data_IF_412581021893
#
_entry.id   IF_412581021893
#
_cell.length_a   1.000
_cell.length_b   1.000
_cell.length_c   1.000
_cell.angle_alpha   90.00
_cell.angle_beta   90.00
_cell.angle_gamma   90.00
#
_symmetry.space_group_name_H-M   'P 1'
#
loop_
_entity.id
_entity.type
_entity.pdbx_description
1 polymer ?
#
# COMPACT_ATOMS: atom_id res chain seq x y z
N UNK A 1 55.59 -54.52 -12.12
CA UNK A 1 56.73 -54.97 -11.04
C UNK A 1 56.84 -53.78 -10.59
N UNK A 2 56.94 -54.01 -8.70
CA UNK A 2 57.28 -53.27 -8.08
C UNK A 2 57.93 -51.41 -7.47
N UNK A 3 57.17 -50.76 -6.82
CA UNK A 3 57.58 -51.37 -5.50
C UNK A 3 56.52 -50.61 -4.59
N UNK A 4 55.74 -51.34 -3.40
CA UNK A 4 56.06 -51.35 -2.17
C UNK A 4 56.48 -50.41 -1.01
N UNK A 5 55.48 -49.82 -0.37
CA UNK A 5 55.27 -49.50 1.10
C UNK A 5 54.16 -48.94 1.48
N UNK A 6 52.79 -48.76 1.89
CA UNK A 6 52.47 -49.55 3.32
C UNK A 6 52.52 -48.76 4.54
N UNK A 7 51.81 -48.43 4.56
CA UNK A 7 51.12 -48.34 6.51
C UNK A 7 49.62 -48.34 6.37
N UNK A 8 48.74 -49.01 7.21
CA UNK A 8 47.39 -49.15 7.34
C UNK A 8 46.99 -49.06 8.95
N UNK A 9 46.43 -48.21 9.20
CA UNK A 9 45.24 -48.28 10.45
C UNK A 9 44.72 -47.18 10.37
N UNK A 10 43.53 -47.09 10.61
CA UNK A 10 42.16 -47.44 11.27
C UNK A 10 40.68 -47.28 10.85
N UNK A 11 40.18 -48.51 11.00
CA UNK A 11 38.63 -48.53 10.31
C UNK A 11 37.14 -47.59 10.93
N UNK A 12 36.56 -47.40 10.16
CA UNK A 12 34.99 -47.61 10.24
C UNK A 12 34.55 -46.83 12.02
N UNK A 13 33.79 -45.89 11.79
CA UNK A 13 32.66 -45.45 12.01
C UNK A 13 32.10 -44.26 11.99
N UNK A 14 30.83 -43.67 12.09
CA UNK A 14 29.39 -44.45 11.70
C UNK A 14 28.36 -43.44 11.24
N UNK A 15 27.90 -43.87 9.84
CA UNK A 15 27.00 -43.19 9.14
C UNK A 15 25.70 -43.15 9.85
N UNK A 16 25.57 -42.49 11.15
CA UNK A 16 23.85 -42.67 11.93
C UNK A 16 24.12 -40.60 12.93
N UNK A 17 23.63 -39.81 12.36
CA UNK A 17 22.79 -38.89 12.97
C UNK A 17 22.62 -37.56 12.46
N UNK A 18 21.52 -37.37 11.26
CA UNK A 18 21.21 -36.46 11.18
C UNK A 18 19.50 -36.83 10.81
N UNK A 19 18.64 -37.44 10.98
CA UNK A 19 17.51 -37.23 10.73
C UNK A 19 16.54 -37.23 11.98
N UNK A 20 15.99 -36.49 12.43
CA UNK A 20 14.64 -36.06 13.17
C UNK A 20 14.50 -34.91 13.32
N UNK A 21 13.90 -33.75 12.89
CA UNK A 21 12.73 -33.24 13.71
C UNK A 21 11.65 -32.95 12.89
N UNK A 22 10.48 -32.65 12.40
CA UNK A 22 9.40 -32.49 12.82
C UNK A 22 8.09 -33.12 11.76
N UNK A 23 7.61 -33.60 12.68
CA UNK A 23 6.17 -34.36 13.00
C UNK A 23 5.51 -34.21 13.47
N UNK A 24 4.67 -33.67 13.59
CA UNK A 24 3.01 -33.42 14.58
C UNK A 24 2.93 -34.45 15.47
N UNK A 25 2.12 -33.90 16.43
CA UNK A 25 1.15 -35.30 17.11
C UNK A 25 -0.10 -34.18 17.19
N UNK A 26 -1.15 -34.69 16.50
CA UNK A 26 -2.46 -34.82 16.70
C UNK A 26 -2.96 -35.95 18.15
N UNK A 27 -4.11 -35.46 18.91
CA UNK A 27 -4.78 -36.37 19.81
C UNK A 27 -4.95 -37.71 20.62
N UNK A 28 -5.03 -37.31 22.11
CA UNK A 28 -5.62 -38.40 22.56
C UNK A 28 -6.84 -37.85 23.43
N UNK A 29 -7.54 -38.75 23.33
CA UNK A 29 -9.31 -38.22 24.11
C UNK A 29 -9.60 -38.97 24.90
N UNK A 30 -10.24 -38.35 26.53
CA UNK A 30 -11.09 -38.95 27.33
C UNK A 30 -10.28 -39.56 28.68
N UNK A 31 -10.42 -39.27 29.63
CA UNK A 31 -11.41 -39.45 30.88
C UNK A 31 -10.45 -38.85 32.04
N UNK A 32 -11.85 -38.62 32.94
CA UNK A 32 -13.48 -38.17 33.47
C UNK A 32 -12.98 -37.55 34.80
N UNK A 33 -14.42 -37.00 35.18
CA UNK A 33 -15.03 -36.43 36.18
C UNK A 33 -14.40 -35.46 37.41
N UNK A 34 -14.73 -34.64 37.57
CA UNK A 34 -14.49 -34.31 38.99
C UNK A 34 -14.88 -32.48 39.06
N UNK A 35 -16.07 -32.45 38.98
CA UNK A 35 -16.62 -31.04 39.73
C UNK A 35 -16.04 -30.55 40.96
N UNK A 36 -15.70 -29.43 41.17
CA UNK A 36 -15.73 -28.59 42.61
C UNK A 36 -15.40 -26.92 42.21
N UNK A 37 -16.02 -26.42 41.96
CA UNK A 37 -15.57 -24.42 42.59
C UNK A 37 -15.80 -24.38 43.87
N UNK A 38 -15.26 -23.54 44.51
CA UNK A 38 -15.78 -22.33 45.34
C UNK A 38 -14.94 -20.99 45.46
N UNK A 39 -15.28 -19.84 45.02
CA UNK A 39 -14.89 -19.14 45.94
C UNK A 39 -13.98 -17.58 45.89
N UNK A 40 -14.46 -16.78 45.22
CA UNK A 40 -14.04 -15.29 45.73
C UNK A 40 -12.87 -15.20 47.30
N UNK A 41 -12.19 -13.93 46.98
CA UNK A 41 -11.82 -13.04 47.62
C UNK A 41 -11.11 -12.46 47.05
N UNK A 42 -11.49 -10.80 47.28
CA UNK A 42 -11.22 -9.74 47.42
C UNK A 42 -10.82 -9.27 48.30
N UNK A 43 -9.19 -8.07 48.76
CA UNK A 43 -10.20 -7.02 49.03
C UNK A 43 -9.48 -5.77 48.82
N UNK A 44 -10.26 -4.73 48.92
CA UNK A 44 -9.92 -3.31 48.51
C UNK A 44 -8.93 -2.64 50.14
N UNK A 45 -8.74 -1.63 50.20
CA UNK A 45 -7.97 -0.62 50.87
C UNK A 45 -6.20 -0.58 51.02
N UNK A 46 -5.75 0.47 51.29
CA UNK A 46 -5.84 2.08 51.39
C UNK A 46 -4.80 2.76 51.09
N UNK A 47 -5.35 4.49 50.49
CA UNK A 47 -4.25 5.03 50.17
C UNK A 47 -3.50 5.24 52.06
N UNK A 48 -2.43 6.14 51.49
CA UNK A 48 -1.46 7.14 52.20
C UNK A 48 -0.34 7.03 51.56
N UNK A 49 0.42 8.14 51.01
CA UNK A 49 0.55 9.58 51.31
C UNK A 49 1.88 10.04 50.92
N UNK A 50 1.68 11.47 50.79
CA UNK A 50 3.08 12.10 49.86
C UNK A 50 3.98 12.36 50.57
N UNK A 51 5.46 12.32 50.52
CA UNK A 51 6.56 12.91 50.68
C UNK A 51 7.51 13.88 49.79
N UNK A 52 7.51 14.82 49.75
CA UNK A 52 8.51 15.15 48.84
C UNK A 52 9.75 15.21 49.34
N UNK A 53 11.21 15.47 48.87
CA UNK A 53 12.20 15.98 49.32
C UNK A 53 13.18 16.49 47.98
N UNK A 54 13.52 18.05 47.76
CA UNK A 54 14.20 18.11 46.32
C UNK A 54 15.86 17.88 47.38
N UNK A 55 16.98 17.96 46.15
CA UNK A 55 18.50 18.02 46.49
C UNK A 55 18.73 18.27 44.90
N UNK A 56 19.62 18.89 44.95
CA UNK A 56 20.27 19.93 43.89
C UNK A 56 21.69 19.38 43.92
N UNK A 57 22.29 20.20 42.96
CA UNK A 57 23.54 20.19 42.40
C UNK A 57 24.52 18.94 42.25
N UNK A 58 25.51 19.04 41.51
CA UNK A 58 25.98 19.88 40.57
C UNK A 58 27.32 19.03 39.51
N UNK A 59 27.47 17.98 38.51
CA UNK A 59 29.10 18.68 38.09
C UNK A 59 29.09 17.53 36.97
N UNK A 60 29.37 18.83 35.86
CA UNK A 60 30.22 18.60 34.40
C UNK A 60 30.70 17.40 33.67
N UNK A 61 30.71 17.40 32.27
CA UNK A 61 31.56 17.30 31.25
C UNK A 61 31.42 15.84 30.59
N UNK A 62 30.95 15.84 29.19
CA UNK A 62 31.49 15.59 27.95
C UNK A 62 31.37 14.25 27.56
N UNK A 63 30.75 13.95 26.57
CA UNK A 63 31.20 13.61 25.29
C UNK A 63 29.91 13.61 23.72
N UNK A 64 30.44 14.61 23.16
CA UNK A 64 29.72 14.74 22.05
C UNK A 64 29.93 13.35 20.88
N UNK A 65 29.22 12.56 20.44
CA UNK A 65 29.53 11.55 19.33
C UNK A 65 28.61 12.17 18.40
N UNK A 66 29.20 12.23 16.98
CA UNK A 66 28.26 12.30 15.85
C UNK A 66 28.12 11.26 15.21
N UNK A 67 26.77 10.52 14.95
CA UNK A 67 26.67 9.40 14.04
C UNK A 67 25.46 9.75 13.33
N UNK A 68 25.90 9.81 12.12
CA UNK A 68 24.98 9.79 10.95
C UNK A 68 24.23 9.10 10.73
N UNK A 69 22.46 9.50 11.09
CA UNK A 69 21.80 8.87 10.67
C UNK A 69 21.24 9.13 8.91
N UNK A 70 21.36 8.12 8.26
CA UNK A 70 20.43 8.41 6.58
C UNK A 70 19.62 8.70 6.85
N UNK A 71 18.84 9.85 6.45
CA UNK A 71 17.24 10.11 5.97
C UNK A 71 16.76 9.08 4.88
N UNK A 72 16.17 8.30 5.00
CA UNK A 72 15.66 7.65 3.52
C UNK A 72 14.52 8.45 3.24
N UNK A 73 14.40 9.57 2.27
CA UNK A 73 13.50 10.03 1.73
C UNK A 73 12.92 9.10 0.60
N UNK A 74 11.94 7.90 0.82
CA UNK A 74 10.65 7.27 -0.03
C UNK A 74 9.49 8.47 -0.25
N UNK A 75 10.09 8.16 -1.63
CA UNK A 75 8.95 9.67 -2.38
C UNK A 75 8.13 9.13 -2.77
N UNK A 76 6.91 9.09 -2.14
CA UNK A 76 5.68 9.03 -2.54
C UNK A 76 5.04 9.99 -2.95
N UNK A 77 4.83 10.27 -4.59
CA UNK A 77 4.70 11.49 -5.75
C UNK A 77 3.43 12.47 -4.45
N UNK A 78 3.44 13.41 -3.97
CA UNK A 78 2.66 14.52 -3.63
C UNK A 78 2.83 15.33 -4.70
N UNK A 79 1.38 15.42 -5.38
CA UNK A 79 1.52 16.46 -6.53
C UNK A 79 1.83 18.01 -5.58
N UNK A 80 3.10 17.86 -5.33
CA UNK A 80 3.31 19.47 -4.72
C UNK A 80 3.54 20.26 -6.23
N UNK A 81 2.68 21.35 -6.72
CA UNK A 81 2.67 22.48 -7.67
C UNK A 81 4.03 23.22 -6.86
N UNK A 82 5.12 22.88 -7.14
CA UNK A 82 6.34 24.07 -6.94
C UNK A 82 6.15 24.74 -8.38
N UNK A 83 5.45 26.04 -8.19
CA UNK A 83 5.55 27.51 -8.88
C UNK A 83 6.14 28.42 -8.01
N UNK A 84 7.65 28.73 -7.81
CA UNK A 84 8.59 29.12 -7.45
C UNK A 84 8.35 30.73 -8.08
N UNK A 85 7.53 31.59 -7.41
CA UNK A 85 7.44 33.46 -8.35
C UNK A 85 8.68 33.61 -8.14
N UNK A 86 9.28 33.92 -9.02
CA UNK A 86 10.51 34.84 -8.72
C UNK A 86 10.00 36.46 -9.11
N UNK A 87 9.89 37.09 -8.17
CA UNK A 87 9.48 38.58 -7.84
C UNK A 87 11.23 39.23 -7.52
N UNK A 88 11.83 39.70 -8.91
CA UNK A 88 13.19 40.19 -8.59
C UNK A 88 12.72 41.34 -9.10
N UNK A 89 13.06 42.97 -8.29
CA UNK A 89 13.67 44.14 -8.60
C UNK A 89 12.04 45.12 -8.90
N UNK A 90 12.22 45.86 -8.24
CA UNK A 90 11.23 47.21 -8.61
C UNK A 90 12.25 48.12 -9.70
N UNK A 91 11.15 48.51 -10.78
CA UNK A 91 11.47 49.85 -11.08
C UNK A 91 10.34 50.17 -11.55
N UNK A 92 10.19 51.68 -10.85
CA UNK A 92 9.52 52.46 -11.25
C UNK A 92 9.39 53.43 -12.54
N UNK A 93 8.51 53.14 -13.09
CA UNK A 93 8.31 54.24 -14.24
C UNK A 93 6.98 54.15 -14.43
N UNK A 94 6.51 55.85 -14.48
CA UNK A 94 5.49 56.59 -14.46
C UNK A 94 4.88 57.14 -15.59
N UNK A 95 3.48 57.01 -16.14
CA UNK A 95 2.69 57.62 -17.21
C UNK A 95 3.21 57.95 -18.40
N UNK A 96 2.03 56.79 -19.36
CA UNK A 96 1.42 58.48 -20.53
C UNK A 96 -0.16 57.46 -21.11
N UNK A 97 -1.20 58.49 -20.93
CA UNK A 97 -2.18 58.25 -21.43
C UNK A 97 -2.04 58.62 -22.81
N UNK A 98 -2.38 57.68 -23.80
CA UNK A 98 -3.17 58.77 -24.95
C UNK A 98 -3.69 57.42 -26.09
N UNK A 99 -4.58 57.65 -26.66
CA UNK A 99 -5.16 57.19 -28.17
C UNK A 99 -5.68 55.75 -28.63
N UNK A 100 -7.20 56.46 -28.20
CA UNK A 100 -7.61 56.14 -29.66
C UNK A 100 -8.77 54.58 -30.09
N UNK A 101 -9.90 54.79 -29.25
CA UNK A 101 -11.25 54.46 -30.03
C UNK A 101 -10.82 54.26 -31.40
N UNK A 102 -11.95 53.13 -32.36
CA UNK A 102 -12.81 53.27 -32.88
C UNK A 102 -13.29 51.74 -32.75
N UNK A 103 -14.91 51.88 -33.12
CA UNK A 103 -15.91 51.48 -34.07
C UNK A 103 -16.17 49.84 -33.44
N UNK A 104 -17.14 49.53 -33.40
CA UNK A 104 -18.82 49.01 -33.79
C UNK A 104 -19.60 48.53 -32.95
N UNK A 105 -20.93 49.43 -32.79
CA UNK A 105 -22.01 49.10 -32.08
C UNK A 105 -22.70 47.80 -33.08
N UNK A 106 -23.72 47.33 -32.29
CA UNK A 106 -24.71 46.32 -32.37
C UNK A 106 -25.47 45.39 -33.96
N UNK A 107 -25.76 44.51 -33.12
CA UNK A 107 -26.90 44.42 -33.24
C UNK A 107 -27.52 43.02 -32.69
N UNK A 108 -28.66 43.21 -31.48
CA UNK A 108 -29.45 42.76 -30.91
C UNK A 108 -30.08 41.01 -31.16
N UNK A 109 -30.26 40.64 -29.85
CA UNK A 109 -31.20 39.01 -30.16
C UNK A 109 -31.27 37.67 -30.65
N UNK A 110 -31.64 37.08 -29.92
CA UNK A 110 -32.72 36.74 -28.46
C UNK A 110 -32.39 35.23 -27.94
N UNK A 111 -32.97 34.88 -26.81
CA UNK A 111 -33.30 33.48 -26.42
C UNK A 111 -32.59 32.41 -25.62
N UNK A 112 -32.27 31.93 -24.21
CA UNK A 112 -32.96 32.37 -23.29
C UNK A 112 -32.58 31.51 -22.08
N UNK A 113 -33.20 32.03 -20.67
CA UNK A 113 -33.46 30.80 -19.97
C UNK A 113 -31.91 30.89 -18.55
N UNK A 114 -31.96 31.56 -18.05
CA UNK A 114 -32.76 31.07 -16.16
C UNK A 114 -31.75 30.07 -16.00
N UNK A 115 -31.00 30.85 -14.86
CA UNK A 115 -30.79 30.95 -13.73
C UNK A 115 -30.60 30.41 -12.22
N UNK A 116 -29.28 30.39 -11.75
CA UNK A 116 -29.56 29.81 -10.55
C UNK A 116 -29.24 30.92 -9.39
N UNK A 117 -29.71 31.10 -8.82
CA UNK A 117 -29.60 32.16 -7.41
C UNK A 117 -28.44 32.13 -6.43
N UNK A 118 -27.74 33.18 -6.52
CA UNK A 118 -26.89 33.57 -5.93
C UNK A 118 -27.25 34.05 -4.69
N UNK A 119 -27.46 33.08 -3.35
CA UNK A 119 -27.68 33.80 -1.93
C UNK A 119 -26.90 34.14 -1.35
N UNK A 120 -26.32 35.49 -0.89
CA UNK A 120 -25.30 36.20 -0.08
C UNK A 120 -24.65 35.27 0.80
N UNK A 121 -23.15 36.22 0.54
CA UNK A 121 -22.36 36.48 1.42
C UNK A 121 -22.30 37.19 2.67
N UNK A 122 -22.54 37.15 4.07
CA UNK A 122 -22.62 38.26 5.18
C UNK A 122 -21.01 38.55 5.00
N UNK A 123 -20.83 40.03 4.66
CA UNK A 123 -19.65 40.45 5.15
C UNK A 123 -19.77 42.02 6.24
N UNK A 124 -19.32 41.60 6.99
CA UNK A 124 -19.35 42.99 8.13
C UNK A 124 -18.32 44.09 7.37
N UNK A 125 -18.73 44.98 8.28
CA UNK A 125 -18.10 46.40 7.06
C UNK A 125 -17.20 47.28 8.63
N UNK A 126 -15.98 46.97 7.97
CA UNK A 126 -15.37 48.35 8.84
C UNK A 126 -14.16 49.00 8.31
N UNK A 127 -14.29 50.41 8.18
CA UNK A 127 -14.14 51.15 6.61
C UNK A 127 -12.46 51.62 7.37
N UNK A 128 -11.40 51.63 7.09
CA UNK A 128 -10.75 52.77 6.69
C UNK A 128 -9.31 51.45 6.15
N UNK A 129 -8.66 52.34 5.28
CA UNK A 129 -7.59 52.16 3.95
C UNK A 129 -8.23 51.75 2.73
N UNK A 130 -9.03 52.05 1.63
CA UNK A 130 -9.15 51.18 0.22
C UNK A 130 -7.52 50.07 -0.28
N UNK A 131 -7.61 48.86 0.25
CA UNK A 131 -6.72 48.04 -0.80
C UNK A 131 -8.24 46.84 -0.61
N UNK A 132 -9.29 46.56 -1.55
CA UNK A 132 -10.10 45.34 -1.25
C UNK A 132 -9.10 44.53 -1.90
N UNK A 133 -8.60 43.30 -1.37
CA UNK A 133 -8.27 42.00 -2.34
C UNK A 133 -9.29 41.25 -2.15
N UNK A 134 -9.53 41.01 -2.99
CA UNK A 134 -10.59 40.02 -3.58
C UNK A 134 -9.91 38.69 -3.37
N UNK A 135 -9.90 38.09 -2.45
CA UNK A 135 -9.35 36.52 -2.40
C UNK A 135 -9.70 35.77 -3.47
N UNK A 136 -10.43 35.60 -4.83
CA UNK A 136 -10.90 34.24 -4.83
C UNK A 136 -9.92 33.10 -4.49
N UNK A 137 -10.50 32.42 -3.58
CA UNK A 137 -10.45 31.43 -3.79
C UNK A 137 -10.01 30.18 -4.90
N UNK A 138 -9.55 30.59 -5.99
CA UNK A 138 -10.26 29.02 -6.93
C UNK A 138 -9.85 28.23 -6.39
N UNK A 139 -10.41 27.38 -5.98
CA UNK A 139 -10.52 25.65 -5.31
C UNK A 139 -9.80 25.12 -7.09
N UNK A 140 -8.47 25.31 -7.14
CA UNK A 140 -7.78 24.39 -7.72
C UNK A 140 -8.07 22.91 -7.91
N UNK A 141 -8.87 22.00 -8.16
CA UNK A 141 -9.27 20.82 -8.50
C UNK A 141 -7.88 19.99 -8.96
N UNK A 142 -7.08 19.39 -8.46
CA UNK A 142 -6.16 18.82 -8.62
C UNK A 142 -6.79 17.69 -9.45
N UNK A 143 -6.78 17.99 -11.48
CA UNK A 143 -6.81 16.94 -11.76
C UNK A 143 -5.63 15.76 -11.75
N UNK A 144 -5.98 14.94 -11.29
CA UNK A 144 -4.74 13.53 -10.96
C UNK A 144 -5.06 13.14 -12.12
N UNK A 145 -3.78 13.58 -13.18
CA UNK A 145 -3.55 12.38 -14.65
C UNK A 145 -3.55 10.92 -13.98
N UNK A 146 -4.36 10.40 -14.55
CA UNK A 146 -3.83 8.77 -14.48
C UNK A 146 -3.44 8.27 -15.05
N UNK A 147 -1.94 8.32 -14.25
CA UNK A 147 -0.71 7.78 -14.40
C UNK A 147 0.43 7.67 -13.60
N UNK A 148 -0.66 7.27 -12.40
CA UNK A 148 0.01 6.65 -10.93
C UNK A 148 0.07 5.66 -10.76
N UNK A 149 1.55 5.31 -10.11
CA UNK A 149 1.62 3.83 -9.69
C UNK A 149 0.78 2.96 -9.57
N UNK A 150 0.17 1.72 -10.14
CA UNK A 150 -0.75 0.71 -9.40
C UNK A 150 -0.22 -0.03 -8.59
N UNK A 151 1.18 0.49 -7.75
CA UNK A 151 1.56 0.11 -6.90
C UNK A 151 2.42 -1.86 -6.92
N UNK A 152 3.02 -1.78 -7.87
CA UNK A 152 4.19 -2.84 -8.08
C UNK A 152 5.50 -2.63 -6.58
N UNK A 153 5.82 -1.38 -6.74
CA UNK A 153 7.21 -1.31 -6.32
C UNK A 153 6.65 -1.03 -4.69
N UNK A 154 5.58 -0.26 -4.32
CA UNK A 154 5.01 0.13 -3.08
C UNK A 154 4.32 -1.14 -2.87
N UNK A 155 4.29 -2.10 -3.36
CA UNK A 155 3.82 -3.60 -2.33
C UNK A 155 2.46 -3.80 -2.61
N UNK A 156 1.30 -2.70 -2.91
CA UNK A 156 -0.13 -2.55 -2.82
C UNK A 156 -0.87 -4.11 -3.53
N UNK A 157 0.09 -4.16 -4.67
CA UNK A 157 0.14 -5.54 -5.36
C UNK A 157 0.97 -6.50 -4.69
N UNK A 158 0.40 -7.75 -4.39
CA UNK A 158 0.63 -8.67 -3.52
C UNK A 158 1.22 -10.08 -4.56
N UNK A 159 2.18 -10.76 -3.76
CA UNK A 159 3.07 -11.85 -4.51
C UNK A 159 2.00 -12.80 -4.79
N UNK A 160 0.80 -13.10 -4.13
CA UNK A 160 -0.08 -13.49 -5.04
C UNK A 160 -0.76 -13.24 -6.46
N UNK A 161 -0.42 -11.98 -6.69
CA UNK A 161 -0.74 -11.40 -8.05
C UNK A 161 -0.42 -11.28 -8.89
N UNK A 162 0.94 -11.39 -8.34
CA UNK A 162 1.91 -11.56 -9.70
C UNK A 162 2.66 -13.15 -9.96
N UNK A 163 1.74 -13.79 -11.53
CA UNK A 163 2.32 -14.92 -11.79
C UNK A 163 3.06 -14.90 -13.09
N UNK A 164 3.92 -16.04 -13.43
CA UNK A 164 4.44 -15.93 -14.75
C UNK A 164 4.52 -17.48 -14.94
N UNK A 165 5.13 -17.80 -16.45
CA UNK A 165 4.87 -18.75 -16.93
C UNK A 165 6.03 -19.89 -16.39
N UNK A 166 7.05 -19.24 -16.34
CA UNK A 166 8.45 -20.01 -15.63
C UNK A 166 9.29 -19.25 -15.05
N UNK A 167 10.40 -19.72 -14.15
CA UNK A 167 10.71 -19.16 -13.30
C UNK A 167 12.40 -19.48 -13.03
N UNK A 168 13.07 -19.00 -13.25
CA UNK A 168 14.73 -19.13 -13.39
C UNK A 168 15.75 -19.60 -12.19
N UNK A 169 16.24 -20.38 -11.71
CA UNK A 169 16.88 -21.07 -10.76
C UNK A 169 17.95 -21.25 -10.98
N UNK A 170 18.91 -21.09 -10.10
CA UNK A 170 20.16 -20.54 -9.96
C UNK A 170 20.76 -21.40 -8.66
N UNK A 171 22.52 -21.73 -8.60
CA UNK A 171 22.90 -22.43 -7.79
C UNK A 171 22.58 -23.43 -6.63
N UNK A 172 22.23 -24.31 -7.24
CA UNK A 172 21.56 -25.60 -7.08
C UNK A 172 20.13 -25.57 -6.45
N UNK A 173 19.02 -24.72 -7.14
CA UNK A 173 17.92 -24.23 -6.87
C UNK A 173 17.46 -22.79 -5.33
N UNK A 174 19.02 -22.82 -5.23
CA UNK A 174 19.13 -22.01 -3.73
C UNK A 174 18.33 -20.49 -4.21
N UNK A 175 18.39 -20.06 -5.55
CA UNK A 175 18.46 -18.51 -6.11
C UNK A 175 17.04 -18.81 -6.64
N UNK A 176 15.86 -18.35 -6.50
CA UNK A 176 14.95 -18.49 -7.06
C UNK A 176 14.36 -16.96 -7.39
N UNK A 177 14.33 -16.74 -8.72
CA UNK A 177 14.01 -15.68 -9.64
C UNK A 177 12.42 -14.99 -10.02
N UNK A 178 11.86 -15.47 -8.69
CA UNK A 178 10.25 -15.45 -8.74
C UNK A 178 9.48 -14.56 -9.58
N UNK A 179 8.10 -14.45 -9.48
CA UNK A 179 7.74 -13.20 -10.43
C UNK A 179 7.34 -12.25 -9.58
N UNK A 180 7.18 -12.41 -8.34
CA UNK A 180 6.71 -11.65 -7.65
C UNK A 180 8.01 -10.44 -7.00
N UNK A 181 9.11 -10.72 -7.37
CA UNK A 181 10.12 -10.21 -7.26
C UNK A 181 10.29 -8.93 -8.60
N UNK A 182 9.86 -9.20 -9.09
CA UNK A 182 9.82 -7.86 -10.46
C UNK A 182 9.41 -6.71 -10.25
N UNK A 183 9.04 -6.44 -9.31
CA UNK A 183 8.76 -5.16 -8.69
C UNK A 183 9.83 -3.94 -9.16
N UNK A 184 9.72 -2.62 -9.48
CA UNK A 184 10.13 -1.70 -9.62
C UNK A 184 11.23 -1.35 -8.34
N UNK A 185 12.62 -0.85 -8.94
CA UNK A 185 13.62 -0.48 -7.64
C UNK A 185 14.59 -1.59 -6.68
N UNK A 186 13.79 -2.81 -6.92
CA UNK A 186 13.99 -3.63 -5.55
C UNK A 186 15.26 -4.09 -5.78
N UNK A 187 16.28 -3.88 -4.53
CA UNK A 187 16.82 -4.20 -4.18
C UNK A 187 17.58 -5.02 -3.45
N UNK A 188 18.88 -6.24 -3.63
CA UNK A 188 19.26 -7.33 -2.91
C UNK A 188 20.13 -8.02 -3.79
N UNK A 189 20.37 -9.20 -3.80
CA UNK A 189 21.50 -10.71 -4.76
C UNK A 189 20.51 -11.14 -5.64
N UNK A 190 19.12 -11.61 -5.36
CA UNK A 190 18.15 -11.76 -6.06
C UNK A 190 17.04 -10.65 -6.21
N UNK A 191 16.54 -9.71 -7.29
CA UNK A 191 16.05 -8.24 -7.08
C UNK A 191 14.71 -8.35 -8.38
N UNK A 192 14.86 -9.43 -9.30
CA UNK A 192 13.93 -9.15 -10.40
C UNK A 192 13.13 -10.62 -10.77
N UNK A 193 12.40 -10.85 -11.54
CA UNK A 193 11.87 -11.85 -12.07
C UNK A 193 12.92 -12.40 -13.03
N UNK A 194 12.89 -13.70 -13.70
CA UNK A 194 13.51 -13.68 -14.59
C UNK A 194 13.26 -15.50 -15.02
N UNK A 195 12.90 -15.56 -16.23
CA UNK A 195 12.56 -16.33 -17.06
C UNK A 195 13.44 -17.70 -16.98
N UNK A 196 12.53 -18.94 -17.07
CA UNK A 196 13.65 -20.10 -17.53
C UNK A 196 14.50 -20.32 -18.60
N UNK A 197 15.17 -21.17 -18.71
CA UNK A 197 16.58 -20.98 -19.92
C UNK A 197 16.17 -21.90 -20.90
N UNK A 198 15.08 -22.73 -20.65
CA UNK A 198 14.12 -23.71 -21.81
C UNK A 198 12.76 -23.05 -22.39
N UNK A 199 11.93 -21.95 -21.77
CA UNK A 199 10.95 -20.97 -22.04
C UNK A 199 11.16 -20.32 -23.64
N UNK A 200 10.49 -20.77 -24.32
CA UNK A 200 10.56 -19.49 -25.72
C UNK A 200 9.33 -18.79 -25.22
N UNK A 201 8.42 -18.93 -25.04
CA UNK A 201 7.63 -18.12 -24.64
C UNK A 201 7.42 -17.41 -23.31
N UNK A 202 8.24 -16.74 -22.42
CA UNK A 202 8.40 -16.19 -21.41
C UNK A 202 6.84 -15.16 -21.61
N UNK A 203 5.79 -15.58 -20.32
CA UNK A 203 5.11 -14.51 -19.93
C UNK A 203 5.01 -13.73 -18.47
N UNK A 204 4.77 -12.85 -17.81
CA UNK A 204 4.70 -12.43 -16.38
C UNK A 204 3.59 -11.69 -16.39
N UNK A 205 2.63 -11.95 -15.66
CA UNK A 205 0.97 -11.65 -15.36
C UNK A 205 0.77 -10.94 -13.94
N UNK A 206 -0.21 -9.86 -14.09
CA UNK A 206 -0.48 -9.25 -12.85
C UNK A 206 -2.18 -9.48 -12.86
N UNK A 207 -2.82 -9.63 -11.91
CA UNK A 207 -4.34 -9.47 -11.76
C UNK A 207 -4.23 -8.13 -10.84
N UNK A 208 -4.86 -7.25 -11.29
CA UNK A 208 -5.13 -6.12 -10.68
C UNK A 208 -6.54 -6.19 -9.53
N UNK A 209 -7.18 -7.58 -9.51
CA UNK A 209 -8.53 -7.80 -8.78
C UNK A 209 -9.74 -7.04 -9.42
N UNK A 210 -9.57 -5.82 -9.91
CA UNK A 210 -10.64 -5.34 -10.69
C UNK A 210 -10.45 -4.94 -11.99
N UNK A 211 -11.09 -4.32 -12.61
CA UNK A 211 -11.23 -3.64 -13.86
C UNK A 211 -10.46 -2.23 -14.05
N UNK A 212 -8.99 -2.55 -14.01
CA UNK A 212 -8.29 -1.14 -13.58
C UNK A 212 -7.87 -0.63 -15.14
N UNK A 213 -8.00 1.32 -15.57
CA UNK A 213 -7.65 1.87 -16.94
C UNK A 213 -5.58 1.62 -16.55
N UNK A 214 -4.79 1.01 -17.56
CA UNK A 214 -3.94 0.86 -17.72
C UNK A 214 -3.19 1.78 -18.34
N UNK A 215 -2.23 2.70 -17.94
CA UNK A 215 -2.02 4.12 -18.94
C UNK A 215 -0.40 3.99 -19.78
N UNK A 216 0.52 2.87 -18.65
CA UNK A 216 1.66 3.06 -19.14
C UNK A 216 2.72 1.66 -18.17
N UNK A 217 3.58 1.28 -18.23
CA UNK A 217 4.45 0.48 -17.75
C UNK A 217 5.90 1.15 -18.10
N UNK A 218 6.78 0.85 -16.71
CA UNK A 218 8.18 1.05 -16.76
C UNK A 218 8.62 -0.59 -16.21
N UNK A 219 9.85 -0.58 -16.99
CA UNK A 219 10.67 -1.75 -17.09
C UNK A 219 11.77 -1.10 -16.23
N UNK A 220 12.58 -2.15 -15.78
CA UNK A 220 13.97 -2.16 -15.27
C UNK A 220 14.75 -3.60 -15.80
N UNK A 221 15.74 -4.10 -15.79
CA UNK A 221 16.62 -4.84 -15.90
C UNK A 221 17.27 -5.48 -13.98
N UNK A 222 18.07 -6.43 -14.29
CA UNK A 222 19.16 -6.69 -13.38
C UNK A 222 20.35 -7.10 -13.45
N UNK A 223 20.92 -7.28 -12.45
CA UNK A 223 22.58 -7.75 -12.78
C UNK A 223 22.81 -9.38 -12.00
N UNK A 224 23.03 -10.41 -12.40
CA UNK A 224 23.47 -11.75 -11.87
C UNK A 224 25.03 -11.45 -12.13
N UNK A 225 25.33 -11.99 -10.91
CA UNK A 225 26.69 -12.20 -11.19
C UNK A 225 27.64 -11.21 -11.81
N UNK A 226 27.58 -9.90 -11.63
CA UNK A 226 28.48 -9.13 -12.49
C UNK A 226 27.97 -9.03 -14.14
N UNK A 227 26.87 -9.82 -14.49
CA UNK A 227 26.47 -9.67 -16.06
C UNK A 227 24.63 -9.24 -15.97
N UNK A 228 24.79 -7.74 -16.99
CA UNK A 228 23.97 -6.76 -17.19
C UNK A 228 22.54 -8.07 -17.42
N UNK A 229 21.45 -8.32 -17.19
CA UNK A 229 20.19 -9.17 -17.45
C UNK A 229 18.77 -7.88 -18.15
N UNK A 230 18.37 -8.17 -19.12
CA UNK A 230 17.20 -7.17 -19.55
C UNK A 230 16.46 -7.65 -20.18
N UNK A 231 15.51 -6.93 -20.63
CA UNK A 231 14.27 -7.07 -21.70
C UNK A 231 14.79 -5.68 -23.03
N UNK A 232 14.80 -6.37 -23.97
CA UNK A 232 15.02 -5.41 -25.13
C UNK A 232 13.83 -4.89 -25.86
N UNK A 233 12.91 -5.78 -26.00
CA UNK A 233 11.48 -5.59 -26.33
C UNK A 233 10.74 -6.58 -26.03
N UNK A 234 9.00 -5.87 -25.88
CA UNK A 234 8.43 -7.05 -25.49
C UNK A 234 7.14 -6.23 -26.35
N UNK A 235 5.86 -7.59 -26.12
CA UNK A 235 4.76 -7.35 -25.94
C UNK A 235 3.76 -7.55 -24.72
N UNK A 236 2.39 -6.75 -25.10
CA UNK A 236 1.41 -6.81 -24.02
C UNK A 236 0.33 -6.73 -24.64
N UNK A 237 -0.54 -8.19 -23.58
CA UNK A 237 -2.27 -8.56 -23.76
C UNK A 237 -2.57 -8.46 -22.39
N UNK A 238 -3.87 -8.30 -22.61
CA UNK A 238 -4.88 -7.56 -21.66
C UNK A 238 -5.98 -8.95 -21.69
N UNK A 239 -6.67 -9.14 -20.60
CA UNK A 239 -7.94 -9.92 -20.58
C UNK A 239 -8.62 -9.42 -19.27
N UNK A 240 -10.07 -9.31 -19.26
CA UNK A 240 -11.13 -9.33 -18.15
C UNK A 240 -11.31 -10.44 -17.18
N UNK A 241 -10.92 -11.80 -17.50
CA UNK A 241 -11.30 -12.88 -17.25
C UNK A 241 -10.05 -13.92 -16.88
N UNK A 242 -8.87 -12.80 -17.37
CA UNK A 242 -7.51 -14.91 -17.33
C UNK A 242 -7.26 -15.82 -18.17
N UNK A 243 -8.91 -15.56 -19.36
CA UNK A 243 -8.41 -16.88 -20.08
C UNK A 243 -8.80 -16.89 -21.65
N UNK A 244 -9.66 -15.13 -21.95
CA UNK A 244 -9.49 -14.96 -23.32
C UNK A 244 -8.51 -13.84 -23.21
N UNK A 245 -7.54 -14.08 -24.07
CA UNK A 245 -6.24 -12.66 -24.07
C UNK A 245 -6.51 -12.28 -25.19
N UNK A 246 -6.30 -10.68 -25.81
CA UNK A 246 -6.62 -9.37 -26.34
C UNK A 246 -4.53 -9.22 -26.31
N UNK A 247 -4.19 -9.41 -27.57
CA UNK A 247 -3.21 -8.15 -27.88
C UNK A 247 -3.17 -6.91 -28.14
N UNK A 248 -2.38 -6.08 -27.09
CA UNK A 248 -2.17 -4.65 -27.40
C UNK A 248 -1.54 -4.06 -29.02
N UNK A 249 -2.32 -3.52 -29.66
CA UNK A 249 -2.32 -3.32 -31.11
C UNK A 249 -2.06 -2.11 -31.66
N UNK A 250 -1.37 -1.88 -32.63
CA UNK A 250 -0.70 -0.67 -32.86
C UNK A 250 -1.98 0.29 -33.67
N UNK A 251 -2.20 1.38 -33.12
CA UNK A 251 -3.45 2.40 -33.61
C UNK A 251 -3.44 2.09 -34.65
N UNK A 252 -4.76 1.84 -35.25
CA UNK A 252 -5.45 2.11 -36.42
C UNK A 252 -4.66 0.52 -37.65
N UNK A 253 -4.05 -0.54 -37.08
CA UNK A 253 -3.59 -1.15 -37.49
C UNK A 253 -4.14 -2.77 -36.68
N UNK A 254 -3.71 -3.51 -37.38
CA UNK A 254 -4.23 -5.07 -36.77
C UNK A 254 -2.89 -6.17 -36.03
N UNK A 255 -1.60 -4.99 -36.42
CA UNK A 255 -0.25 -5.79 -36.04
C UNK A 255 0.02 -5.17 -34.41
N UNK A 256 0.42 -6.40 -33.85
CA UNK A 256 0.82 -6.44 -32.63
C UNK A 256 1.78 -5.36 -32.23
N UNK A 257 2.10 -4.51 -31.52
CA UNK A 257 2.66 -3.46 -30.58
C UNK A 257 3.84 -3.91 -30.00
N UNK A 258 4.81 -3.75 -30.40
CA UNK A 258 6.30 -4.22 -29.85
C UNK A 258 7.01 -2.85 -29.28
N UNK A 259 6.99 -2.97 -27.86
CA UNK A 259 7.22 -2.11 -26.86
C UNK A 259 8.95 -2.02 -26.93
N UNK A 260 9.89 -0.97 -27.00
CA UNK A 260 10.92 -0.79 -27.00
C UNK A 260 11.45 -1.23 -25.05
N UNK A 261 12.14 -1.88 -24.83
CA UNK A 261 12.29 -1.95 -23.21
C UNK A 261 13.86 -1.10 -22.82
N UNK A 262 14.34 -1.82 -22.16
CA UNK A 262 15.53 -1.83 -21.56
C UNK A 262 17.17 -1.50 -22.73
N UNK A 263 17.45 -0.26 -22.65
CA UNK A 263 19.37 -0.30 -22.74
C UNK A 263 20.46 -0.80 -21.96
N UNK A 264 20.03 -1.03 -20.65
CA UNK A 264 20.56 -1.73 -19.27
C UNK A 264 20.07 -1.88 -18.70
N UNK A 265 20.91 -2.49 -17.42
CA UNK A 265 20.31 -3.31 -15.75
C UNK A 265 19.23 -2.18 -15.19
N UNK A 266 19.83 -0.95 -14.53
CA UNK A 266 19.06 -0.19 -14.11
C UNK A 266 18.45 1.08 -14.35
N UNK A 267 18.54 1.50 -15.30
CA UNK A 267 18.02 2.81 -15.70
C UNK A 267 16.29 2.10 -16.29
N UNK A 268 15.17 2.81 -15.25
CA UNK A 268 14.12 2.64 -15.55
C UNK A 268 13.90 3.44 -17.33
N UNK A 269 12.72 2.07 -18.18
CA UNK A 269 11.95 2.76 -19.22
C UNK A 269 10.74 2.72 -19.10
N UNK A 270 10.37 3.79 -19.63
CA UNK A 270 8.85 3.55 -19.15
C UNK A 270 8.16 3.70 -20.98
N UNK A 271 6.98 3.40 -20.95
CA UNK A 271 6.10 3.48 -22.08
C UNK A 271 4.73 3.20 -22.00
N UNK A 272 3.98 4.12 -22.60
CA UNK A 272 2.99 4.90 -22.44
C UNK A 272 1.66 3.85 -23.35
N UNK A 273 0.33 3.26 -22.89
CA UNK A 273 -0.43 2.97 -23.77
C UNK A 273 -1.49 3.79 -24.45
N UNK A 274 -1.59 4.23 -25.53
CA UNK A 274 -2.48 4.79 -26.09
C UNK A 274 -3.28 3.98 -27.35
N UNK A 275 -4.31 3.59 -27.33
CA UNK A 275 -5.19 3.66 -26.11
C UNK A 275 -4.97 3.39 -25.20
N UNK A 276 -5.28 3.88 -23.84
CA UNK A 276 -5.01 3.26 -22.78
C UNK A 276 -5.94 1.87 -22.47
N UNK A 277 -5.35 1.21 -21.72
CA UNK A 277 -5.81 -0.08 -21.91
C UNK A 277 -6.86 -0.34 -20.21
N UNK A 278 -7.98 -1.18 -20.41
CA UNK A 278 -9.10 -1.36 -19.51
C UNK A 278 -9.10 -2.48 -19.72
N UNK A 279 -8.54 -2.98 -18.29
CA UNK A 279 -8.45 -4.59 -17.91
C UNK A 279 -8.19 -4.85 -16.55
N UNK A 280 -8.83 -6.18 -16.27
CA UNK A 280 -7.85 -6.69 -15.17
C UNK A 280 -7.12 -7.29 -14.95
N UNK A 281 -6.85 -7.85 -16.20
CA UNK A 281 -5.08 -8.67 -16.23
C UNK A 281 -3.99 -8.40 -17.03
N UNK A 282 -3.40 -7.97 -16.54
CA UNK A 282 -2.38 -7.79 -17.64
C UNK A 282 -1.23 -8.26 -17.88
N UNK A 283 -0.19 -9.20 -19.31
CA UNK A 283 0.30 -9.91 -18.91
C UNK A 283 1.43 -9.62 -20.01
N UNK A 284 3.01 -9.29 -19.73
CA UNK A 284 3.83 -9.02 -20.48
C UNK A 284 4.35 -10.25 -21.18
N UNK A 285 4.78 -10.33 -22.36
CA UNK A 285 5.37 -10.84 -23.31
C UNK A 285 7.23 -10.09 -23.58
N UNK A 286 7.95 -10.71 -23.23
CA UNK A 286 9.31 -10.62 -23.32
C UNK A 286 9.92 -11.41 -25.03
N UNK A 287 10.22 -10.56 -25.62
CA UNK A 287 10.53 -10.77 -27.44
C UNK A 287 12.07 -11.42 -27.23
N UNK A 288 12.43 -9.57 -27.24
CA UNK A 288 13.97 -10.31 -27.45
C UNK A 288 14.64 -9.61 -25.60
N UNK A 289 15.37 -10.23 -25.35
CA UNK A 289 16.22 -10.05 -24.20
C UNK A 289 18.19 -9.74 -24.44
N UNK A 290 18.64 -9.66 -23.31
CA UNK A 290 19.96 -9.62 -23.38
C UNK A 290 20.44 -10.77 -22.21
N UNK A 291 21.16 -11.53 -23.15
CA UNK A 291 21.17 -12.83 -22.02
C UNK A 291 20.00 -13.36 -21.81
N UNK A 292 19.46 -13.16 -20.34
CA UNK A 292 18.19 -13.55 -20.05
C UNK A 292 16.92 -12.90 -20.03
N UNK A 293 15.38 -13.30 -19.96
CA UNK A 293 14.22 -12.78 -19.79
C UNK A 293 14.35 -12.08 -18.31
N UNK A 294 14.84 -11.15 -18.15
CA UNK A 294 14.91 -10.48 -16.43
C UNK A 294 14.26 -9.29 -16.78
N UNK A 295 13.15 -9.02 -15.35
CA UNK A 295 12.91 -7.63 -15.33
C UNK A 295 11.93 -8.13 -13.76
N UNK A 296 12.41 -6.26 -13.69
CA UNK A 296 11.50 -5.58 -12.93
C UNK A 296 10.63 -4.44 -13.10
N UNK A 297 9.28 -4.01 -12.98
CA UNK A 297 8.62 -3.77 -13.78
C UNK A 297 7.65 -2.88 -12.62
N UNK A 298 6.67 -1.70 -13.34
CA UNK A 298 5.81 -0.95 -12.39
C UNK A 298 4.76 -0.53 -13.56
N UNK A 299 3.69 -1.00 -13.00
CA UNK A 299 2.20 -0.34 -14.25
C UNK A 299 1.88 1.02 -13.71
N UNK A 300 1.72 1.60 -14.70
CA UNK A 300 1.17 3.24 -14.40
C UNK A 300 -0.71 3.30 -14.68
N UNK A 301 -1.45 3.42 -13.97
CA UNK A 301 -2.94 4.15 -14.50
C UNK A 301 -3.68 4.38 -13.42
N UNK A 302 -5.17 3.99 -13.26
CA UNK A 302 -5.91 4.55 -12.49
C UNK A 302 -7.04 3.41 -12.24
N UNK A 303 -7.97 3.64 -11.73
CA UNK A 303 -8.86 2.56 -11.31
C UNK A 303 -10.10 3.53 -12.49
N UNK A 304 -10.95 2.86 -12.63
CA UNK A 304 -12.40 3.16 -14.21
C UNK A 304 -13.21 3.77 -13.06
N UNK A 305 -13.92 3.45 -11.84
CA UNK A 305 -14.53 3.55 -11.00
C UNK A 305 -13.72 4.83 -10.17
N UNK A 306 -14.26 5.88 -10.66
CA UNK A 306 -13.70 6.80 -9.16
C UNK A 306 -14.17 7.21 -8.28
N UNK A 307 -14.03 6.12 -7.21
CA UNK A 307 -13.88 5.70 -6.12
C UNK A 307 -13.54 4.66 -5.29
N UNK A 308 -12.58 5.26 -5.71
CA UNK A 308 -11.36 4.01 -4.99
C UNK A 308 -10.42 5.64 -4.02
N UNK A 309 -10.95 6.84 -3.68
CA UNK A 309 -10.24 7.82 -2.83
C UNK A 309 -9.72 7.10 -1.66
N UNK A 310 -9.03 8.37 -0.84
CA UNK A 310 -8.38 7.26 0.91
C UNK A 310 -9.43 8.37 1.37
N UNK A 311 -10.20 7.49 2.16
CA UNK A 311 -11.97 7.99 3.06
C UNK A 311 -11.00 8.88 4.05
N UNK A 312 -9.86 9.10 4.57
CA UNK A 312 -9.24 9.94 5.19
C UNK A 312 -8.74 9.41 6.56
N UNK A 313 -7.95 8.03 6.63
CA UNK A 313 -7.57 7.43 8.08
C UNK A 313 -6.33 8.48 8.28
N UNK A 314 -5.76 8.00 6.66
CA UNK A 314 -4.39 8.89 6.69
C UNK A 314 -3.97 10.11 6.80
N UNK A 315 -4.90 10.96 6.18
CA UNK A 315 -4.88 12.30 6.11
C UNK A 315 -5.57 12.91 7.13
N UNK A 316 -6.72 12.12 8.00
CA UNK A 316 -7.03 12.85 9.51
C UNK A 316 -8.54 13.51 9.24
N UNK A 317 -9.00 12.83 7.98
CA UNK A 317 -10.78 13.47 7.71
C UNK A 317 -11.20 12.69 8.90
N UNK A 318 -11.18 11.46 8.92
CA UNK A 318 -12.04 10.91 9.72
C UNK A 318 -11.31 10.90 10.97
N UNK A 319 -11.72 11.49 11.94
CA UNK A 319 -11.13 12.09 13.47
C UNK A 319 -11.22 10.74 14.31
N UNK A 320 -10.44 11.28 15.55
CA UNK A 320 -10.18 10.28 16.53
C UNK A 320 -11.12 9.60 17.27
N UNK A 321 -12.55 10.00 17.36
CA UNK A 321 -13.33 9.33 17.97
C UNK A 321 -14.38 8.40 16.96
N UNK A 322 -13.74 8.14 15.93
CA UNK A 322 -14.51 7.85 14.61
C UNK A 322 -14.31 6.49 14.43
N UNK A 323 -12.85 6.53 15.54
CA UNK A 323 -12.15 5.09 15.34
C UNK A 323 -11.95 4.51 16.95
N UNK A 324 -12.77 3.13 16.47
CA UNK A 324 -13.38 2.42 17.67
C UNK A 324 -12.15 1.02 17.92
N UNK A 325 -12.38 0.25 18.58
CA UNK A 325 -11.91 -1.01 18.89
C UNK A 325 -12.36 -2.10 20.09
N UNK A 326 -12.28 -3.22 19.89
CA UNK A 326 -12.78 -3.99 20.97
C UNK A 326 -11.65 -4.39 22.19
N UNK A 327 -10.25 -4.02 21.86
CA UNK A 327 -9.39 -3.58 23.31
C UNK A 327 -8.26 -3.00 22.21
N UNK A 328 -7.16 -2.61 23.59
CA UNK A 328 -5.79 -1.70 23.46
C UNK A 328 -4.90 -2.66 24.32
N UNK A 329 -3.94 -2.56 23.64
CA UNK A 329 -2.47 -3.25 24.74
C UNK A 329 -1.38 -1.89 24.88
N UNK A 330 -1.22 -1.90 25.49
CA UNK A 330 0.00 -1.08 26.42
C UNK A 330 1.35 -1.65 26.53
N UNK A 331 2.05 -0.95 25.92
CA UNK A 331 3.33 -1.70 26.24
C UNK A 331 4.17 -1.24 27.29
N UNK A 332 4.78 -1.63 28.04
CA UNK A 332 4.90 -1.80 29.93
C UNK A 332 3.73 -1.25 30.78
N UNK A 333 2.69 -1.34 29.93
CA UNK A 333 1.97 -0.74 30.86
C UNK A 333 1.37 0.88 31.66
N UNK A 334 2.39 1.19 29.96
CA UNK A 334 2.32 2.66 30.32
C UNK A 334 1.31 3.05 29.41
N UNK A 335 0.69 4.18 29.89
CA UNK A 335 -0.53 5.02 29.35
C UNK A 335 0.16 5.66 28.14
N UNK A 336 1.62 5.97 28.24
CA UNK A 336 2.89 6.98 27.05
C UNK A 336 2.79 5.84 25.69
N UNK A 337 2.68 4.55 25.88
CA UNK A 337 2.71 3.60 25.00
C UNK A 337 1.41 2.67 24.94
N UNK A 338 0.36 3.53 24.78
CA UNK A 338 -0.89 2.81 24.69
C UNK A 338 -0.61 2.70 23.04
N UNK A 339 -1.33 1.65 22.21
CA UNK A 339 -1.65 1.57 20.70
C UNK A 339 -2.80 1.56 20.27
N UNK A 340 -3.28 2.82 20.76
CA UNK A 340 -4.81 3.42 20.99
C UNK A 340 -5.61 3.17 18.95
N UNK A 341 -7.05 2.81 18.83
CA UNK A 341 -7.50 2.73 17.39
C UNK A 341 -6.87 4.02 16.94
N UNK A 342 -7.57 5.35 17.50
CA UNK A 342 -6.72 6.24 16.54
C UNK A 342 -5.55 6.50 16.22
N UNK A 343 -4.71 5.28 16.20
CA UNK A 343 -3.67 5.61 15.59
C UNK A 343 -3.63 4.09 14.72
N UNK A 344 -4.04 3.78 14.35
CA UNK A 344 -4.59 2.80 13.15
C UNK A 344 -4.45 3.37 11.98
N UNK A 345 -3.58 4.59 12.03
CA UNK A 345 -3.90 5.19 10.46
C UNK A 345 -2.63 4.49 9.42
N UNK A 346 -2.68 4.73 7.91
CA UNK A 346 -1.84 4.21 7.20
C UNK A 346 -0.58 5.03 7.19
N UNK A 347 0.30 4.43 6.99
CA UNK A 347 2.18 5.11 7.27
C UNK A 347 1.86 6.07 8.18
N UNK A 348 1.12 5.64 9.21
CA UNK A 348 1.64 6.61 10.76
C UNK A 348 2.80 6.36 11.47
N UNK A 349 3.99 7.75 11.54
CA UNK A 349 5.23 7.45 12.14
C UNK A 349 5.10 7.86 13.72
N UNK A 350 6.37 7.10 14.44
CA UNK A 350 6.36 7.20 15.56
C UNK A 350 6.61 5.83 16.43
N UNK A 351 7.10 6.07 17.90
CA UNK A 351 7.11 4.55 18.41
C UNK A 351 6.01 3.79 19.14
N UNK A 352 4.73 5.09 18.41
CA UNK A 352 3.36 4.08 18.63
C UNK A 352 2.86 4.78 17.87
N UNK A 353 2.36 3.51 16.56
CA UNK A 353 1.86 4.09 15.24
C UNK A 353 1.08 3.24 14.75
N UNK A 354 0.60 2.08 15.64
CA UNK A 354 -0.37 1.64 14.94
C UNK A 354 -1.89 1.12 16.15
N UNK A 355 -2.48 0.58 15.46
CA UNK A 355 -3.76 -0.02 17.17
C UNK A 355 -3.15 -1.25 17.31
N UNK A 356 -3.17 -1.83 18.59
CA UNK A 356 -2.60 -3.40 18.97
C UNK A 356 -3.83 -3.88 19.59
N UNK A 357 -4.40 -5.04 19.51
CA UNK A 357 -5.35 -5.05 20.21
C UNK A 357 -4.73 -5.61 21.77
N UNK A 358 -5.39 -6.09 23.01
CA UNK A 358 -5.20 -6.30 24.32
C UNK A 358 -4.30 -7.83 24.33
N UNK A 359 -5.63 -8.73 23.27
CA UNK A 359 -5.95 -10.21 23.73
C UNK A 359 -5.51 -10.77 21.88
N UNK A 360 -4.79 -11.72 21.56
CA UNK A 360 -4.61 -12.29 20.89
C UNK A 360 -5.79 -13.40 20.28
N UNK A 361 -7.17 -13.27 19.88
CA UNK A 361 -8.04 -13.76 19.93
C UNK A 361 -9.00 -13.52 18.53
N UNK A 362 -9.64 -14.42 18.14
CA UNK A 362 -10.26 -13.81 16.62
C UNK A 362 -11.94 -13.06 17.00
N UNK A 363 -12.01 -12.86 18.09
CA UNK A 363 -12.98 -11.77 18.74
C UNK A 363 -12.46 -10.18 18.98
N UNK A 364 -12.16 -10.16 18.53
CA UNK A 364 -11.01 -8.91 18.52
C UNK A 364 -11.52 -8.17 16.90
N UNK A 365 -11.94 -6.74 17.38
CA UNK A 365 -12.12 -6.08 15.92
C UNK A 365 -11.68 -4.55 16.03
N UNK A 366 -11.63 -3.78 14.90
CA UNK A 366 -11.48 -2.83 14.88
C UNK A 366 -12.63 -1.96 13.69
N UNK A 367 -13.01 -1.24 14.92
CA UNK A 367 -13.90 -0.12 14.04
C UNK A 367 -13.89 1.12 13.27
N UNK A 368 -14.57 1.65 12.08
CA UNK A 368 -14.50 3.04 11.56
C UNK A 368 -15.62 3.36 11.57
N UNK A 369 -16.43 4.41 12.06
CA UNK A 369 -17.32 4.81 11.74
C UNK A 369 -17.28 5.96 10.30
N UNK A 370 -17.95 6.26 9.64
CA UNK A 370 -17.74 7.03 8.39
C UNK A 370 -18.55 7.70 8.38
N UNK A 371 -19.68 8.60 9.76
CA UNK A 371 -20.74 9.24 10.03
C UNK A 371 -22.01 8.63 8.81
N UNK A 372 -21.51 9.01 7.23
CA UNK A 372 -22.61 8.73 6.50
C UNK A 372 -22.07 6.96 5.64
N UNK A 373 -23.38 7.24 4.90
CA UNK A 373 -23.72 6.18 4.12
C UNK A 373 -22.78 6.06 3.22
N UNK A 374 -21.97 5.41 3.00
CA UNK A 374 -21.04 5.66 2.07
C UNK A 374 -20.69 4.43 0.91
N UNK A 375 -20.01 4.07 -0.41
CA UNK A 375 -19.71 3.14 -0.97
C UNK A 375 -17.96 2.37 -1.11
N UNK A 376 -17.96 1.88 0.04
CA UNK A 376 -16.45 1.11 0.45
C UNK A 376 -16.29 0.27 -0.62
N UNK A 377 -15.13 0.61 -1.37
CA UNK A 377 -14.43 0.07 -2.44
C UNK A 377 -12.92 -0.96 -2.03
N UNK A 378 -12.58 -0.78 -0.74
CA UNK A 378 -11.35 -1.14 -0.83
C UNK A 378 -10.93 -0.76 0.48
N UNK A 379 -9.96 -2.05 0.47
CA UNK A 379 -8.96 -1.70 2.13
C UNK A 379 -7.55 -1.74 2.12
N UNK A 380 -6.58 -0.79 2.40
CA UNK A 380 -5.29 -0.72 2.77
C UNK A 380 -5.13 -1.58 3.84
N UNK A 381 -4.53 -2.26 4.60
CA UNK A 381 -3.35 -2.65 5.50
C UNK A 381 -2.63 -2.91 5.57
N UNK A 382 -1.25 -2.66 6.81
CA UNK A 382 0.20 -2.23 6.72
C UNK A 382 -0.16 -2.85 8.40
N UNK A 383 1.16 -3.16 8.58
CA UNK A 383 1.57 -3.71 9.90
C UNK A 383 2.96 -2.81 10.81
N UNK A 384 3.07 -3.28 11.53
CA UNK A 384 4.20 -2.55 12.63
C UNK A 384 4.80 -3.24 13.54
N UNK A 385 6.18 -2.22 14.15
CA UNK A 385 6.97 -3.08 14.51
C UNK A 385 6.95 -2.07 16.10
N UNK A 386 7.05 -3.25 17.29
CA UNK A 386 6.95 -2.59 18.77
C UNK A 386 8.73 -3.44 19.26
N UNK A 387 9.17 -2.44 19.49
CA UNK A 387 10.95 -2.27 19.88
C UNK A 387 11.74 -3.13 18.82
N UNK A 388 11.33 -3.02 17.53
CA UNK A 388 11.89 -4.00 16.70
C UNK A 388 11.22 -5.72 16.37
N UNK A 389 10.25 -5.99 17.17
CA UNK A 389 9.49 -7.04 17.10
C UNK A 389 8.45 -6.54 16.05
N UNK A 390 9.04 -7.28 14.75
CA UNK A 390 7.77 -7.18 13.89
C UNK A 390 6.30 -8.21 14.39
N UNK A 391 5.33 -7.14 13.84
CA UNK A 391 3.47 -7.45 14.30
C UNK A 391 2.48 -7.01 13.42
N UNK A 392 1.97 -8.06 12.82
CA UNK A 392 0.88 -7.83 11.54
C UNK A 392 -0.21 -8.72 11.34
N UNK A 393 -1.32 -8.01 11.09
CA UNK A 393 -2.46 -9.04 10.53
C UNK A 393 -2.10 -9.70 9.34
N UNK A 394 -1.87 -11.15 9.32
CA UNK A 394 -1.88 -11.87 8.08
C UNK A 394 -3.18 -12.47 7.49
N UNK A 395 -4.31 -12.53 7.81
CA UNK A 395 -5.71 -12.38 7.12
C UNK A 395 -6.33 -12.01 7.73
N UNK A 396 -8.10 -11.22 7.20
CA UNK A 396 -9.04 -10.83 7.68
C UNK A 396 -10.02 -11.15 7.34
N UNK A 397 -11.09 -10.70 8.08
CA UNK A 397 -12.69 -10.57 7.70
C UNK A 397 -13.69 -9.38 7.82
N UNK A 398 -14.05 -9.08 7.23
CA UNK A 398 -14.95 -7.80 7.11
C UNK A 398 -16.45 -7.89 7.58
N UNK A 399 -16.75 -6.95 8.75
CA UNK A 399 -18.32 -6.57 8.63
C UNK A 399 -18.52 -5.54 8.72
N UNK A 400 -19.85 -5.21 8.23
CA UNK A 400 -20.67 -3.88 8.18
C UNK A 400 -21.68 -3.75 8.38
N UNK A 401 -21.85 -2.35 8.86
CA UNK A 401 -23.59 -1.95 9.47
C UNK A 401 -23.38 -0.47 9.19
N UNK A 402 -24.81 -0.06 9.18
CA UNK A 402 -25.73 1.15 8.93
C UNK A 402 -26.12 1.21 10.52
N UNK A 403 -26.28 0.73 11.29
CA UNK A 403 -26.91 1.31 12.81
C UNK A 403 -25.66 1.23 13.88
N UNK A 404 -24.65 0.33 13.45
CA UNK A 404 -23.73 -0.26 14.55
C UNK A 404 -23.97 -1.02 15.41
N UNK A 405 -25.46 -1.88 15.44
CA UNK A 405 -26.18 -2.61 16.66
C UNK A 405 -25.99 -4.35 15.79
N UNK A 406 -26.60 -4.07 14.30
CA UNK A 406 -26.69 -5.43 13.24
C UNK A 406 -25.71 -5.39 12.33
N UNK A 407 -24.73 -6.53 12.21
CA UNK A 407 -23.53 -6.83 11.52
C UNK A 407 -24.02 -7.22 10.11
N UNK A 408 -23.64 -7.01 9.52
CA UNK A 408 -23.17 -8.65 8.60
C UNK A 408 -22.04 -8.25 7.81
N UNK A 409 -21.95 -9.93 7.98
CA UNK A 409 -20.54 -10.28 7.47
C UNK A 409 -20.12 -10.20 5.83
N UNK A 410 -19.03 -9.85 5.01
CA UNK A 410 -18.83 -9.83 4.08
C UNK A 410 -18.16 -11.12 3.25
N UNK A 411 -19.61 -11.62 2.18
CA UNK A 411 -19.64 -12.87 1.66
C UNK A 411 -18.95 -12.92 0.32
N UNK A 412 -17.93 -14.25 0.17
CA UNK A 412 -17.83 -14.99 -1.03
C UNK A 412 -19.11 -14.81 -2.24
N UNK A 413 -19.23 -14.30 -3.17
CA UNK A 413 -20.50 -14.94 -3.73
C UNK A 413 -20.67 -16.43 -4.31
N UNK A 414 -19.42 -16.29 -4.74
CA UNK A 414 -18.98 -17.74 -5.39
C UNK A 414 -19.20 -19.29 -4.07
N UNK A 415 -18.74 -18.84 -3.15
CA UNK A 415 -18.69 -19.33 -2.27
C UNK A 415 -19.84 -19.44 -1.19
N UNK A 416 -20.41 -18.31 -1.21
CA UNK A 416 -21.82 -18.58 0.25
C UNK A 416 -21.08 -18.39 1.13
N UNK A 417 -19.68 -18.07 1.51
CA UNK A 417 -19.23 -17.67 3.06
C UNK A 417 -18.45 -16.84 2.85
N UNK A 418 -17.96 -16.56 4.71
CA UNK A 418 -17.59 -15.40 4.84
C UNK A 418 -16.58 -15.55 3.90
N UNK A 419 -15.78 -14.36 3.15
CA UNK A 419 -14.86 -13.76 2.48
C UNK A 419 -13.29 -13.74 3.46
N UNK A 420 -12.46 -14.30 3.50
CA UNK A 420 -10.97 -14.03 3.94
C UNK A 420 -10.67 -13.55 3.55
N UNK A 421 -9.79 -12.16 3.76
CA UNK A 421 -9.27 -11.60 2.78
C UNK A 421 -7.21 -12.22 3.67
N UNK A 422 -6.12 -12.05 3.06
CA UNK A 422 -5.07 -12.11 2.75
C UNK A 422 -4.96 -10.67 3.24
N UNK A 423 -4.24 -10.23 4.31
CA UNK A 423 -3.26 -9.32 4.79
C UNK A 423 -2.44 -9.22 4.76
N UNK A 424 -1.15 -9.14 5.56
CA UNK A 424 0.52 -8.51 5.41
C UNK A 424 0.98 -9.48 5.43
N UNK A 425 2.56 -9.36 4.91
CA UNK A 425 3.13 -10.94 5.32
C UNK A 425 4.69 -9.87 5.92
N UNK A 426 4.35 -8.95 6.35
CA UNK A 426 5.33 -8.19 7.13
C UNK A 426 4.97 -6.36 7.73
N UNK A 427 5.86 -5.77 8.51
CA UNK A 427 5.00 -4.23 9.15
C UNK A 427 5.42 -3.11 8.07
N UNK A 428 5.38 -3.21 6.53
CA UNK A 428 5.91 -2.00 6.23
C UNK A 428 4.87 -2.05 4.70
N UNK A 429 5.01 -3.48 4.07
CA UNK A 429 4.07 -3.03 2.85
C UNK A 429 3.05 -2.79 3.29
N UNK A 430 2.37 -2.19 2.33
CA UNK A 430 1.04 -1.69 1.83
C UNK A 430 0.16 -3.52 1.07
N UNK A 431 -1.01 -3.48 1.77
CA UNK A 431 -1.37 -4.55 1.06
C UNK A 431 -3.04 -4.02 1.21
N UNK A 432 -3.39 -3.81 -0.45
CA UNK A 432 -4.80 -3.52 -1.01
C UNK A 432 -5.19 -4.82 -1.11
N UNK A 433 -6.37 -4.72 -0.61
CA UNK A 433 -7.86 -5.78 -0.76
C UNK A 433 -9.24 -4.98 -1.63
N UNK A 434 -9.29 -5.50 -2.35
CA UNK A 434 -10.58 -5.12 -3.62
C UNK A 434 -11.77 -5.43 -2.55
N UNK A 435 -12.46 -4.79 -2.41
CA UNK A 435 -13.74 -5.22 -2.19
C UNK A 435 -14.84 -5.41 -3.43
N UNK A 436 -15.08 -6.08 -3.83
CA UNK A 436 -15.89 -6.80 -5.31
C UNK A 436 -17.50 -8.22 -4.91
N UNK A 437 -18.28 -7.65 -5.10
CA UNK A 437 -19.09 -6.34 -4.82
C UNK A 437 -18.76 -5.43 -3.49
N UNK A 438 -18.89 -4.07 -4.00
CA UNK A 438 -18.68 -3.39 -3.18
C UNK A 438 -19.96 -3.19 -1.87
N UNK A 439 -18.53 -2.36 -0.81
CA UNK A 439 -20.21 -2.47 0.77
C UNK A 439 -20.75 -1.04 0.80
N UNK A 440 -21.66 -1.38 1.06
CA UNK A 440 -22.71 0.06 1.45
C UNK A 440 -23.00 0.39 2.17
N UNK A 441 -22.13 1.00 3.74
CA UNK A 441 -22.64 0.84 4.96
C UNK A 441 -21.84 2.17 5.55
N UNK A 442 -22.39 2.48 6.83
CA UNK A 442 -22.03 3.75 7.35
C UNK A 442 -20.49 2.86 8.43
N UNK A 443 -20.64 1.94 9.40
CA UNK A 443 -19.96 1.20 9.75
C UNK A 443 -18.84 0.06 9.18
N UNK A 444 -17.87 0.29 9.36
CA UNK A 444 -16.85 -0.62 9.16
C UNK A 444 -16.13 -1.41 10.17
N UNK A 445 -16.11 -2.92 10.17
CA UNK A 445 -15.34 -3.34 11.34
C UNK A 445 -14.85 -4.38 10.58
N UNK A 446 -13.06 -3.93 10.98
CA UNK A 446 -12.09 -5.05 10.28
C UNK A 446 -12.09 -5.85 11.59
N UNK A 447 -11.93 -7.53 11.17
CA UNK A 447 -12.14 -8.65 12.16
C UNK A 447 -10.70 -9.50 12.21
N UNK A 448 -9.56 -9.63 12.57
CA UNK A 448 -8.81 -10.10 11.72
C UNK A 448 -8.73 -11.79 12.69
N UNK A 449 -8.03 -12.52 11.71
CA UNK A 449 -8.33 -13.83 11.88
C UNK A 449 -7.01 -14.63 11.80
N UNK A 450 -5.79 -14.18 11.37
CA UNK A 450 -4.62 -14.84 12.04
C UNK A 450 -3.58 -13.38 11.86
N UNK A 451 -2.62 -13.86 12.68
CA UNK A 451 -1.35 -12.57 12.81
C UNK A 451 -0.44 -13.38 12.86
N UNK A 452 1.10 -12.62 12.91
CA UNK A 452 2.09 -12.72 13.46
C UNK A 452 2.77 -11.99 14.37
N UNK A 453 2.77 -12.26 15.80
CA UNK A 453 3.01 -12.10 17.10
C UNK A 453 2.40 -11.82 17.58
N UNK A 454 1.54 -10.48 17.43
CA UNK A 454 0.61 -9.63 17.93
C UNK A 454 -0.74 -8.79 16.71
N UNK A 455 -1.70 -8.69 17.03
CA UNK A 455 -2.60 -8.32 16.20
C UNK A 455 -2.69 -6.76 15.95
N UNK A 456 -1.74 -6.67 15.13
CA UNK A 456 -1.36 -4.81 14.83
C UNK A 456 -1.78 -4.81 13.54
N UNK A 457 -2.67 -3.70 13.11
CA UNK A 457 -2.80 -2.55 12.39
C UNK A 457 -3.05 -1.01 12.17
N UNK A 458 -2.12 -0.98 10.99
CA UNK A 458 -2.82 0.44 10.10
C UNK A 458 -3.19 -0.02 8.91
N UNK A 459 -4.34 0.79 8.57
CA UNK A 459 -5.75 0.83 7.89
C UNK A 459 -5.97 2.17 7.24
N UNK A 460 -6.36 2.23 6.04
CA UNK A 460 -6.77 2.93 4.97
C UNK A 460 -7.91 2.54 3.71
N UNK A 461 -9.36 3.50 4.49
CA UNK A 461 -10.46 2.79 4.13
C UNK A 461 -10.71 3.08 2.36
N UNK A 462 -10.44 2.85 0.72
CA UNK A 462 -10.94 3.36 -0.28
C UNK A 462 -12.49 3.00 -0.66
N UNK A 463 -13.18 4.40 -1.39
CA UNK A 463 -14.61 4.40 -1.26
C UNK A 463 -14.83 5.79 -1.74
N UNK A 464 -16.23 6.14 -2.02
CA UNK A 464 -16.32 7.48 -2.23
C UNK A 464 -17.84 7.59 -1.45
N UNK A 465 -18.13 9.04 -1.19
CA UNK A 465 -19.40 9.55 -0.76
C UNK A 465 -20.50 8.89 -1.71
N UNK A 466 -21.83 8.63 -1.23
CA UNK A 466 -23.14 7.95 -2.29
C UNK A 466 -23.44 9.29 -2.57
N UNK A 467 -22.99 9.49 -3.77
CA UNK A 467 -24.17 10.76 -4.55
C UNK A 467 -25.77 10.68 -4.51
N UNK A 468 -26.15 11.64 -3.87
CA UNK A 468 -27.87 11.50 -3.51
C UNK A 468 -28.31 12.09 -4.77
#
# INVERSE_FOLDING_TARGET
MLSKHSSRSSLQASLSSLRLLFQSPQSMRSFGDGSVTPLMFSPEHQRVGAISTGGRTDDSNDTREDIFGFEREDSISVCESKDTISIGESKDIAFKNSDLLDGVEDKTEKDGISGVDMESVAGTRESKNNVIILSLETKEQCICECSGPLGMEGGIISNQQVTASSTHRSLFGLQKWLPYFARLNKKGLVNAWSAAEGDRYPWIQINLQRRMRVTGLITQGAKRIGSPEYVKSYKVAYSDDGKAWSMFKVKDTDEDMIFTGNTDNNSPSANSFSPPIEAQYIRIYPQVCRKHCTLRMELLGCELTGCSEPMGMKTGHIQNYQITASSVFQTLNMDMFSWEPSKARLDKQGKVNAWTSAHNDQSQWLQVDLQITTKITGIITQGAKDFGHVQFVGSYKVAFSNDGEKWLMYQDEKQQKDKIFQGNFDNETHRKNALDPPIYARFIRILPWSWYGRITMRVELLGCPEEQ
#
